data_IF_339615056681
#
_entry.id   IF_339615056681
#
_cell.length_a   1.000
_cell.length_b   1.000
_cell.length_c   1.000
_cell.angle_alpha   90.00
_cell.angle_beta   90.00
_cell.angle_gamma   90.00
#
_symmetry.space_group_name_H-M   'P 1'
#
loop_
_entity.id
_entity.type
_entity.pdbx_description
1 polymer ?
#
# COMPACT_ATOMS: atom_id res chain seq x y z
N UNK A 1 10.88 3.29 -23.31
CA UNK A 1 10.47 2.38 -22.19
C UNK A 1 11.22 2.30 -20.99
N UNK A 2 10.55 2.74 -19.70
CA UNK A 2 11.26 2.38 -18.50
C UNK A 2 12.17 1.68 -18.54
N UNK A 3 13.46 1.16 -18.56
CA UNK A 3 14.84 0.15 -18.03
C UNK A 3 13.86 -0.52 -16.93
N UNK A 4 14.31 -1.83 -16.83
CA UNK A 4 13.78 -2.92 -16.06
C UNK A 4 14.57 -3.19 -14.72
N UNK A 5 14.07 -3.03 -13.81
CA UNK A 5 15.28 -2.91 -12.36
C UNK A 5 15.59 -4.98 -11.97
N UNK A 6 16.84 -5.07 -12.78
CA UNK A 6 17.26 -6.38 -12.78
C UNK A 6 17.61 -7.15 -10.87
N UNK A 7 18.07 -6.39 -10.02
CA UNK A 7 17.78 -6.49 -9.33
C UNK A 7 16.35 -6.64 -8.44
N UNK A 8 15.91 -6.37 -8.78
CA UNK A 8 14.08 -5.69 -7.79
C UNK A 8 13.92 -6.80 -8.37
N UNK A 9 13.70 -7.26 -9.69
CA UNK A 9 13.12 -8.77 -10.12
C UNK A 9 13.86 -10.16 -10.03
N UNK A 10 15.25 -10.14 -9.99
CA UNK A 10 15.70 -11.18 -9.44
C UNK A 10 15.55 -11.32 -8.00
N UNK A 11 15.47 -10.55 -7.08
CA UNK A 11 14.70 -10.68 -5.61
C UNK A 11 13.20 -11.35 -5.33
N UNK A 12 12.54 -10.71 -6.68
CA UNK A 12 11.15 -10.93 -6.02
C UNK A 12 10.96 -12.53 -6.69
N UNK A 13 11.73 -12.89 -8.34
CA UNK A 13 11.36 -14.40 -8.27
C UNK A 13 12.21 -14.82 -7.71
N UNK A 14 13.25 -14.87 -7.02
CA UNK A 14 13.97 -15.68 -6.01
C UNK A 14 12.83 -15.87 -4.35
N UNK A 15 12.53 -14.70 -3.95
CA UNK A 15 11.63 -14.97 -2.97
C UNK A 15 10.40 -16.15 -3.50
N UNK A 16 9.78 -15.71 -4.44
CA UNK A 16 9.21 -16.46 -5.23
C UNK A 16 8.93 -18.16 -5.65
N UNK A 17 10.27 -18.38 -5.67
CA UNK A 17 10.57 -19.55 -5.98
C UNK A 17 10.54 -20.46 -4.43
N UNK A 18 10.58 -20.01 -3.25
CA UNK A 18 10.53 -20.62 -2.10
C UNK A 18 9.13 -20.62 -1.65
N UNK A 19 8.00 -20.13 -2.83
CA UNK A 19 6.69 -20.11 -2.65
C UNK A 19 6.25 -21.37 -2.86
N UNK A 20 4.91 -22.03 -2.03
CA UNK A 20 4.61 -23.41 -2.44
C UNK A 20 3.96 -23.69 -3.46
N UNK A 21 3.88 -24.33 -4.48
CA UNK A 21 3.02 -24.80 -6.10
C UNK A 21 2.06 -25.21 -5.24
N UNK A 22 0.79 -24.76 -5.21
CA UNK A 22 -0.34 -25.75 -5.04
C UNK A 22 -0.46 -26.46 -6.48
N UNK A 23 -0.51 -27.57 -6.24
CA UNK A 23 -0.42 -28.97 -6.93
C UNK A 23 -2.38 -28.56 -7.94
N UNK A 24 -2.12 -28.72 -8.99
CA UNK A 24 -3.75 -28.19 -9.54
C UNK A 24 -4.17 -29.47 -9.67
N UNK A 25 -4.75 -29.85 -8.59
CA UNK A 25 -5.30 -31.54 -8.31
C UNK A 25 -7.15 -30.26 -8.83
N UNK A 26 -7.95 -30.37 -9.40
CA UNK A 26 -9.10 -29.60 -9.92
C UNK A 26 -9.93 -30.01 -8.47
N UNK A 27 -9.99 -30.02 -7.51
CA UNK A 27 -11.54 -29.50 -6.60
C UNK A 27 -12.04 -28.20 -7.22
N UNK A 28 -13.19 -28.41 -7.58
CA UNK A 28 -14.30 -28.23 -8.07
C UNK A 28 -14.23 -27.35 -6.44
N UNK A 29 -14.38 -25.77 -6.72
CA UNK A 29 -14.32 -24.85 -5.05
C UNK A 29 -16.23 -24.37 -5.07
N UNK A 30 -15.90 -25.53 -4.39
CA UNK A 30 -17.47 -25.10 -3.27
C UNK A 30 -16.65 -23.46 -2.57
N UNK A 31 -17.70 -22.85 -3.65
CA UNK A 31 -17.62 -21.22 -2.54
C UNK A 31 -18.01 -21.26 -1.38
N UNK A 32 -17.35 -21.50 -0.17
CA UNK A 32 -17.10 -20.98 1.04
C UNK A 32 -18.48 -20.12 1.82
N UNK A 33 -19.11 -19.79 0.57
CA UNK A 33 -19.71 -18.13 1.24
C UNK A 33 -19.57 -17.31 1.85
N UNK A 34 -20.02 -16.50 2.59
CA UNK A 34 -19.77 -15.56 3.41
C UNK A 34 -19.17 -16.35 5.11
N UNK A 35 -17.57 -16.72 5.13
CA UNK A 35 -16.91 -16.85 6.36
C UNK A 35 -17.47 -15.82 7.51
N UNK A 36 -18.20 -15.91 8.64
CA UNK A 36 -17.82 -14.56 9.18
C UNK A 36 -16.95 -14.93 9.95
N UNK A 37 -15.58 -13.11 10.37
CA UNK A 37 -14.46 -13.25 10.98
C UNK A 37 -15.10 -13.14 12.51
N UNK A 38 -13.84 -13.37 13.03
CA UNK A 38 -13.57 -12.80 14.45
C UNK A 38 -13.24 -11.21 14.36
N UNK A 39 -13.60 -10.57 15.08
CA UNK A 39 -13.53 -8.93 14.93
C UNK A 39 -11.85 -8.89 15.62
N UNK A 40 -11.19 -8.59 14.94
CA UNK A 40 -9.83 -7.81 15.30
C UNK A 40 -9.77 -6.88 15.22
N UNK A 41 -9.13 -5.83 16.38
CA UNK A 41 -8.23 -4.56 16.76
C UNK A 41 -8.10 -4.05 15.32
N UNK A 42 -8.18 -3.76 14.27
CA UNK A 42 -6.90 -3.06 13.32
C UNK A 42 -6.79 -1.58 13.67
N UNK A 43 -5.41 -1.25 12.86
CA UNK A 43 -5.12 0.16 13.31
C UNK A 43 -4.95 1.21 11.87
N UNK A 44 -5.60 2.26 11.77
CA UNK A 44 -5.27 3.33 10.58
C UNK A 44 -4.45 4.31 10.92
N UNK A 45 -3.54 4.73 10.43
CA UNK A 45 -2.64 5.98 10.83
C UNK A 45 -3.23 7.32 10.03
N UNK A 46 -3.74 8.29 10.23
CA UNK A 46 -4.00 9.81 9.98
C UNK A 46 -3.38 10.82 9.59
N UNK A 47 -3.65 11.48 8.68
CA UNK A 47 -2.64 13.11 9.09
C UNK A 47 -3.58 13.97 9.21
N UNK A 48 -5.04 13.65 9.07
CA UNK A 48 -6.09 14.50 8.87
C UNK A 48 -6.21 15.25 10.21
N UNK A 49 -6.63 16.53 9.69
CA UNK A 49 -6.81 18.10 10.81
C UNK A 49 -8.00 17.86 11.25
N UNK A 50 -8.25 18.87 12.14
CA UNK A 50 -9.94 19.33 12.75
C UNK A 50 -10.79 19.88 11.72
N UNK A 51 -11.52 19.69 11.66
CA UNK A 51 -12.56 21.23 10.72
C UNK A 51 -12.39 22.37 10.94
N UNK A 52 -11.35 22.63 11.81
CA UNK A 52 -10.95 24.19 12.47
C UNK A 52 -9.22 24.06 11.45
N UNK A 53 -8.70 23.37 10.73
CA UNK A 53 -7.23 22.98 10.63
C UNK A 53 -6.18 22.74 12.01
N UNK A 54 -7.04 22.68 13.43
CA UNK A 54 -5.85 22.18 14.16
C UNK A 54 -5.81 20.99 14.71
N UNK A 55 -4.67 20.61 14.98
CA UNK A 55 -4.49 19.05 15.82
C UNK A 55 -5.04 18.36 16.32
N UNK A 56 -5.34 17.33 15.92
CA UNK A 56 -6.23 16.29 16.99
C UNK A 56 -5.43 16.02 18.51
N UNK A 57 -5.95 16.18 19.33
CA UNK A 57 -5.63 15.51 20.55
C UNK A 57 -6.43 14.53 20.96
N UNK A 58 -5.53 14.02 22.05
CA UNK A 58 -6.40 12.50 22.43
C UNK A 58 -7.72 12.71 22.86
N UNK A 59 -7.95 13.96 23.26
CA UNK A 59 -9.54 14.20 23.67
C UNK A 59 -10.89 14.20 22.50
N UNK A 60 -10.18 14.79 21.60
CA UNK A 60 -11.02 14.99 20.01
C UNK A 60 -11.00 14.08 19.00
N UNK A 61 -9.66 12.88 18.80
CA UNK A 61 -8.82 12.34 18.14
C UNK A 61 -9.98 11.78 17.47
N UNK A 62 -11.17 11.10 18.21
CA UNK A 62 -12.52 10.43 17.13
C UNK A 62 -13.37 11.51 16.42
N UNK A 63 -12.88 12.24 16.15
CA UNK A 63 -13.54 13.65 15.32
C UNK A 63 -12.66 12.89 13.79
N UNK A 64 -11.49 12.72 14.06
CA UNK A 64 -10.72 12.47 12.49
C UNK A 64 -11.07 10.92 12.07
N UNK A 65 -11.31 10.34 13.11
CA UNK A 65 -11.62 8.55 13.24
C UNK A 65 -13.23 8.23 12.71
N UNK A 66 -13.93 9.17 12.45
CA UNK A 66 -15.55 9.09 12.55
C UNK A 66 -15.57 7.93 11.06
N UNK A 67 -14.76 8.04 10.24
CA UNK A 67 -15.42 7.63 8.66
C UNK A 67 -14.61 5.71 8.69
N UNK A 68 -14.06 5.71 10.10
CA UNK A 68 -13.28 4.41 9.83
C UNK A 68 -14.58 3.70 11.34
N UNK A 69 -15.35 3.97 11.66
CA UNK A 69 -16.27 3.74 13.01
C UNK A 69 -15.52 3.31 14.15
N UNK A 70 -14.25 4.17 14.10
CA UNK A 70 -13.48 3.96 14.91
C UNK A 70 -13.83 3.83 16.50
N UNK A 71 -14.04 2.84 17.44
CA UNK A 71 -14.44 3.04 18.86
C UNK A 71 -13.11 3.52 19.89
N UNK A 72 -11.57 3.79 19.29
CA UNK A 72 -10.74 3.97 19.88
C UNK A 72 -9.85 5.06 19.50
N UNK A 73 -9.06 6.29 19.79
CA UNK A 73 -8.09 6.62 19.15
C UNK A 73 -7.00 7.09 19.77
N UNK A 74 -5.55 7.42 19.02
CA UNK A 74 -4.45 7.82 20.22
C UNK A 74 -3.89 9.11 19.20
N UNK A 75 -2.88 10.03 19.79
CA UNK A 75 -2.79 11.25 18.99
C UNK A 75 -0.64 10.78 19.44
N UNK A 76 -0.23 11.02 18.01
CA UNK A 76 1.31 10.92 18.41
C UNK A 76 2.06 11.70 17.73
N UNK A 77 3.21 12.08 17.68
CA UNK A 77 4.08 13.19 17.48
C UNK A 77 5.17 12.67 16.97
N UNK A 78 5.34 12.52 15.19
CA UNK A 78 6.49 12.22 14.70
C UNK A 78 7.62 12.92 14.61
N UNK A 79 8.93 13.50 14.96
CA UNK A 79 9.99 14.27 14.44
C UNK A 79 10.03 14.03 12.91
N UNK A 80 9.56 15.58 12.33
CA UNK A 80 9.51 15.50 10.74
C UNK A 80 10.58 16.90 10.71
N UNK A 81 11.87 15.97 9.64
CA UNK A 81 12.87 17.02 9.66
C UNK A 81 12.22 17.37 8.47
N UNK A 82 12.09 19.00 8.51
CA UNK A 82 11.72 19.78 6.91
C UNK A 82 13.12 19.99 5.67
N UNK A 83 13.15 20.05 4.73
CA UNK A 83 13.93 20.51 3.76
C UNK A 83 15.15 21.11 4.10
N UNK A 84 14.88 22.26 5.16
CA UNK A 84 15.80 22.90 5.38
C UNK A 84 16.52 22.94 6.87
N UNK A 85 16.40 21.89 6.93
CA UNK A 85 16.80 21.34 8.70
C UNK A 85 16.02 21.80 9.48
N UNK A 86 14.92 21.95 9.53
CA UNK A 86 14.40 22.65 10.72
C UNK A 86 13.16 21.13 10.87
N UNK A 87 13.47 21.29 12.66
CA UNK A 87 12.76 19.71 12.80
C UNK A 87 10.88 20.42 13.65
N UNK A 88 9.87 19.90 12.72
CA UNK A 88 8.86 19.74 13.94
C UNK A 88 8.37 18.76 14.05
N UNK A 89 7.06 18.84 15.12
CA UNK A 89 6.43 17.69 16.07
C UNK A 89 5.45 17.23 14.89
N UNK A 90 5.49 16.71 13.87
CA UNK A 90 4.22 16.75 13.11
C UNK A 90 3.18 15.83 13.79
N UNK A 91 2.11 16.02 14.27
CA UNK A 91 1.06 14.95 14.65
C UNK A 91 0.10 14.60 13.77
N UNK A 92 0.10 12.65 13.74
CA UNK A 92 -1.02 12.15 13.53
C UNK A 92 -1.88 11.07 14.87
N UNK A 93 -2.98 10.53 14.34
CA UNK A 93 -3.95 10.20 14.98
C UNK A 93 -3.85 8.80 14.13
N UNK A 94 -3.78 7.78 15.33
CA UNK A 94 -3.77 6.29 15.10
C UNK A 94 -5.52 5.90 15.51
N UNK A 95 -6.23 5.80 14.83
CA UNK A 95 -7.57 5.22 14.48
C UNK A 95 -8.07 3.82 14.91
N UNK A 96 -8.63 3.06 15.70
CA UNK A 96 -8.83 1.83 15.95
C UNK A 96 -9.80 1.69 15.82
N UNK A 97 -10.35 0.33 15.35
CA UNK A 97 -11.71 -0.05 14.35
C UNK A 97 -11.55 -1.55 14.31
N UNK A 98 -12.79 -2.48 14.20
CA UNK A 98 -13.09 -3.33 14.07
C UNK A 98 -13.11 -3.81 12.52
N UNK A 99 -12.13 -4.81 12.17
CA UNK A 99 -11.65 -5.28 10.88
C UNK A 99 -11.47 -6.94 11.19
N UNK A 100 -11.52 -7.56 9.72
CA UNK A 100 -10.85 -8.72 9.82
C UNK A 100 -9.13 -8.38 10.06
N UNK A 101 -8.63 -9.27 10.92
CA UNK A 101 -6.72 -9.54 10.27
C UNK A 101 -6.51 -9.50 8.80
N UNK A 102 -5.83 -9.09 8.31
CA UNK A 102 -5.12 -9.18 7.26
C UNK A 102 -4.17 -7.83 7.17
N UNK A 103 -2.94 -9.19 6.28
CA UNK A 103 -1.72 -8.43 5.79
C UNK A 103 -1.88 -7.57 4.88
N UNK A 104 -1.11 -6.23 5.11
CA UNK A 104 -1.24 -4.61 4.32
C UNK A 104 -0.56 -5.20 3.03
N UNK A 105 -1.10 -5.37 2.43
CA UNK A 105 -0.86 -5.08 0.79
C UNK A 105 -1.32 -4.09 0.33
N UNK A 106 -0.91 -2.51 0.48
CA UNK A 106 -1.17 -1.05 0.36
C UNK A 106 -0.28 -1.15 -1.05
N UNK A 107 -1.10 -0.43 -2.15
CA UNK A 107 -0.77 0.36 -3.38
C UNK A 107 -0.51 1.51 -2.77
N UNK A 108 0.47 2.65 -3.59
CA UNK A 108 0.34 4.35 -3.26
C UNK A 108 -0.71 4.67 -2.87
N UNK A 109 -0.57 5.26 -1.47
CA UNK A 109 -1.43 6.10 -1.15
C UNK A 109 -0.86 7.48 -1.12
N UNK A 110 -1.99 8.49 -1.77
CA UNK A 110 -1.91 9.94 -1.69
C UNK A 110 -2.39 10.39 -0.26
N UNK A 111 -0.83 11.66 -0.16
CA UNK A 111 -1.31 12.37 0.87
C UNK A 111 -2.49 12.97 0.79
N UNK A 112 -3.28 13.15 2.32
CA UNK A 112 -4.50 13.30 2.09
C UNK A 112 -5.83 12.26 1.56
N UNK A 113 -5.66 10.80 1.41
CA UNK A 113 -6.31 9.90 1.40
C UNK A 113 -7.14 10.03 2.48
N UNK A 114 -8.79 10.07 2.71
CA UNK A 114 -9.28 10.06 3.61
C UNK A 114 -10.29 8.20 3.82
N UNK A 115 -9.76 8.47 5.07
CA UNK A 115 -10.07 7.14 5.52
C UNK A 115 -11.67 6.15 5.24
N UNK A 116 -12.03 5.40 5.37
CA UNK A 116 -12.85 4.66 4.66
C UNK A 116 -13.11 3.11 4.65
N UNK A 117 -14.20 2.79 6.07
CA UNK A 117 -14.48 1.29 5.98
C UNK A 117 -15.65 1.31 4.83
N UNK A 118 -15.33 -0.21 4.41
CA UNK A 118 -15.91 -1.12 3.46
C UNK A 118 -17.05 -1.99 4.35
N UNK A 119 -18.13 -1.71 3.79
CA UNK A 119 -19.32 -3.32 4.33
C UNK A 119 -19.08 -4.15 3.73
N UNK A 120 -18.51 -5.39 4.91
CA UNK A 120 -18.21 -6.59 4.44
C UNK A 120 -18.99 -7.95 5.35
N UNK A 121 -19.35 -8.62 5.04
CA UNK A 121 -19.77 -9.80 6.04
C UNK A 121 -19.08 -10.79 6.14
N UNK A 122 -17.74 -10.82 5.68
CA UNK A 122 -16.74 -11.85 5.93
C UNK A 122 -15.17 -11.54 5.48
N UNK A 123 -14.21 -12.05 5.48
CA UNK A 123 -13.12 -11.17 5.67
C UNK A 123 -12.87 -11.64 3.93
N UNK A 124 -13.09 -12.35 3.31
CA UNK A 124 -13.06 -12.38 1.89
C UNK A 124 -13.52 -11.27 1.04
N UNK A 125 -14.61 -10.85 1.58
CA UNK A 125 -15.07 -9.49 0.85
C UNK A 125 -14.37 -8.47 1.22
N UNK A 126 -14.42 -8.03 2.76
CA UNK A 126 -13.73 -6.57 3.74
C UNK A 126 -12.07 -6.95 2.83
N UNK A 127 -11.68 -8.01 3.15
CA UNK A 127 -10.09 -7.89 2.45
C UNK A 127 -9.94 -7.54 0.89
N UNK A 128 -10.83 -7.88 -0.26
CA UNK A 128 -10.87 -7.21 -1.68
C UNK A 128 -11.70 -6.22 -1.50
N UNK A 129 -12.36 -5.37 -0.60
CA UNK A 129 -13.08 -4.16 -0.87
C UNK A 129 -11.79 -3.46 -0.50
N UNK A 130 -11.16 -3.66 0.59
CA UNK A 130 -10.09 -2.57 1.12
C UNK A 130 -8.66 -2.89 -0.10
N UNK A 131 -8.74 -3.61 -0.84
CA UNK A 131 -7.85 -3.37 -1.79
C UNK A 131 -8.20 -2.88 -3.20
N UNK A 132 -9.79 -2.94 -3.53
CA UNK A 132 -10.01 -1.81 -4.63
C UNK A 132 -10.12 -0.88 -3.87
N UNK A 133 -10.31 -0.59 -2.88
CA UNK A 133 -10.44 1.28 -1.96
C UNK A 133 -8.58 1.49 -2.54
N UNK A 134 -7.63 1.38 -1.73
CA UNK A 134 -6.40 0.98 -2.34
C UNK A 134 -6.08 1.62 -3.43
N UNK A 135 -6.34 0.52 -4.78
CA UNK A 135 -6.35 0.95 -6.65
C UNK A 135 -6.67 2.03 -6.62
N UNK A 136 -8.05 1.94 -6.09
CA UNK A 136 -8.70 3.35 -6.46
C UNK A 136 -8.45 4.92 -5.98
N UNK A 137 -7.34 4.68 -4.90
CA UNK A 137 -6.75 5.47 -4.25
C UNK A 137 -5.08 5.85 -4.79
N UNK A 138 -4.79 4.87 -5.40
CA UNK A 138 -3.20 4.80 -5.92
C UNK A 138 -3.71 5.51 -7.38
N UNK A 139 -4.68 5.51 -8.18
CA UNK A 139 -5.14 6.33 -9.49
C UNK A 139 -5.04 7.74 -9.46
N UNK A 140 -5.22 8.73 -8.57
CA UNK A 140 -4.98 10.10 -7.94
C UNK A 140 -3.63 10.79 -7.78
N UNK A 141 -3.04 8.90 -7.16
CA UNK A 141 -2.06 9.32 -6.49
C UNK A 141 -0.65 9.51 -7.79
N UNK A 142 -0.94 8.24 -8.20
CA UNK A 142 0.09 8.20 -9.76
C UNK A 142 -0.14 9.28 -10.75
N UNK A 143 -1.45 10.10 -10.69
CA UNK A 143 -1.75 11.40 -11.83
C UNK A 143 -0.82 12.76 -11.11
N UNK A 144 -1.27 12.35 -10.03
CA UNK A 144 -0.22 13.37 -8.74
C UNK A 144 1.23 13.66 -9.41
N UNK A 145 1.89 12.44 -9.20
CA UNK A 145 2.88 11.95 -9.40
C UNK A 145 3.41 12.34 -10.93
N UNK A 146 2.59 11.93 -12.04
CA UNK A 146 2.59 12.59 -13.25
C UNK A 146 3.06 14.36 -13.57
N UNK A 147 2.30 15.14 -12.99
CA UNK A 147 1.88 16.38 -12.75
C UNK A 147 3.16 16.65 -12.22
N UNK A 148 3.60 16.52 -11.26
CA UNK A 148 4.69 17.11 -9.98
C UNK A 148 6.26 16.59 -10.97
N UNK A 149 5.93 15.38 -11.38
CA UNK A 149 7.14 14.98 -12.21
C UNK A 149 7.37 15.65 -12.97
N UNK A 150 6.39 15.80 -14.12
CA UNK A 150 6.32 17.20 -15.02
C UNK A 150 6.92 18.36 -14.76
N UNK A 151 6.50 18.95 -13.90
CA UNK A 151 6.33 20.03 -12.89
C UNK A 151 8.18 20.47 -12.71
N UNK A 152 9.06 19.11 -12.06
CA UNK A 152 9.97 19.14 -11.52
C UNK A 152 10.81 18.82 -12.81
N UNK A 153 10.45 18.80 -14.25
CA UNK A 153 11.40 18.80 -15.44
C UNK A 153 11.88 16.82 -15.57
N UNK A 154 11.52 16.25 -15.08
CA UNK A 154 11.82 14.79 -14.92
C UNK A 154 11.86 14.16 -16.76
N UNK A 155 12.15 13.28 -16.84
CA UNK A 155 12.34 12.76 -18.08
C UNK A 155 10.96 12.40 -18.82
N UNK A 156 10.91 12.57 -19.80
CA UNK A 156 9.36 12.15 -20.18
C UNK A 156 8.88 10.44 -19.99
N UNK A 157 9.62 9.78 -20.30
CA UNK A 157 9.37 8.27 -19.68
C UNK A 157 8.59 7.88 -18.54
N UNK A 158 9.14 8.57 -17.13
CA UNK A 158 8.97 8.77 -16.05
C UNK A 158 7.51 8.90 -16.27
N UNK A 159 7.01 10.69 -16.61
CA UNK A 159 5.68 10.85 -16.41
C UNK A 159 5.16 10.00 -17.28
N UNK A 160 4.95 9.37 -18.47
CA UNK A 160 4.93 8.30 -19.41
C UNK A 160 4.34 7.23 -18.15
N UNK A 161 5.42 6.72 -18.10
CA UNK A 161 4.76 5.68 -16.90
C UNK A 161 4.33 5.61 -15.41
N UNK A 162 4.24 6.92 -15.06
CA UNK A 162 3.05 7.55 -13.62
C UNK A 162 1.79 7.36 -14.48
N UNK A 163 1.75 8.08 -15.53
CA UNK A 163 0.38 7.93 -16.00
C UNK A 163 0.24 6.37 -16.90
N UNK A 164 0.77 5.69 -17.23
CA UNK A 164 0.12 4.07 -17.14
C UNK A 164 0.20 3.82 -16.31
N UNK A 165 0.74 4.06 -15.03
CA UNK A 165 0.18 3.32 -13.52
C UNK A 165 -0.97 3.33 -13.37
N UNK A 166 -1.67 4.68 -13.02
CA UNK A 166 -2.65 5.04 -13.12
C UNK A 166 -3.93 4.70 -13.63
N UNK A 167 -3.51 4.01 -15.50
CA UNK A 167 -4.47 3.55 -16.10
C UNK A 167 -4.65 1.65 -15.88
N UNK A 168 -3.31 0.98 -14.92
CA UNK A 168 -3.21 -0.17 -14.49
C UNK A 168 -4.52 -0.43 -13.30
N UNK A 169 -4.14 1.45 -12.28
CA UNK A 169 -4.72 1.04 -11.24
C UNK A 169 -5.89 1.08 -11.19
N UNK A 170 -6.72 1.61 -12.66
CA UNK A 170 -8.27 1.32 -12.93
C UNK A 170 -8.90 0.54 -13.15
N UNK A 171 -7.55 -0.45 -14.14
CA UNK A 171 -8.15 -2.02 -14.23
C UNK A 171 -7.73 -2.86 -12.58
N UNK A 172 -7.40 -2.70 -12.08
CA UNK A 172 -6.52 -3.38 -10.74
C UNK A 172 -7.97 -2.86 -9.35
N UNK A 173 -8.60 -2.09 -9.53
CA UNK A 173 -9.52 -1.23 -8.95
C UNK A 173 -10.94 -2.18 -9.37
N UNK A 174 -11.29 -2.47 -10.75
CA UNK A 174 -12.38 -3.07 -11.04
C UNK A 174 -12.16 -5.03 -10.84
N UNK A 175 -10.70 -5.43 -11.10
CA UNK A 175 -10.61 -6.78 -10.46
C UNK A 175 -10.87 -6.76 -9.25
N UNK A 176 -10.45 -6.24 -8.38
CA UNK A 176 -10.32 -6.16 -6.79
C UNK A 176 -12.18 -5.85 -6.31
N UNK A 177 -12.89 -4.67 -7.38
CA UNK A 177 -14.38 -4.79 -6.59
C UNK A 177 -15.22 -5.83 -7.35
N UNK A 178 -14.87 -6.41 -8.52
CA UNK A 178 -15.76 -8.15 -8.91
C UNK A 178 -15.08 -8.82 -7.92
N UNK A 179 -13.76 -9.25 -6.77
CA UNK A 179 -13.74 -10.03 -5.87
C UNK A 179 -14.61 -9.86 -4.82
N UNK A 180 -14.43 -8.46 -4.58
CA UNK A 180 -15.08 -7.87 -2.96
C UNK A 180 -16.93 -8.39 -3.34
N UNK A 181 -17.17 -8.01 -4.86
CA UNK A 181 -18.71 -8.11 -4.89
C UNK A 181 -19.23 -9.45 -4.72
N UNK A 182 -18.30 -10.35 -4.88
CA UNK A 182 -18.71 -12.11 -5.43
C UNK A 182 -18.65 -12.47 -3.70
N UNK A 183 -18.07 -11.82 -2.78
CA UNK A 183 -17.74 -12.03 -1.77
C UNK A 183 -18.70 -11.11 -0.63
N UNK A 184 -20.02 -9.96 -1.23
CA UNK A 184 -21.07 -9.84 -0.40
C UNK A 184 -20.32 -8.24 0.19
N UNK A 185 -19.56 -7.82 -0.13
CA UNK A 185 -19.19 -6.70 -0.46
C UNK A 185 -18.94 -5.28 -1.07
N UNK A 186 -19.34 -4.16 -0.55
CA UNK A 186 -19.52 -3.27 -0.98
C UNK A 186 -17.95 -2.26 -0.58
N UNK A 187 -17.90 -1.58 -2.07
CA UNK A 187 -16.60 -0.64 -2.31
C UNK A 187 -16.62 1.12 -1.90
N UNK A 188 -16.28 1.38 -0.92
CA UNK A 188 -16.58 3.39 -0.36
C UNK A 188 -15.63 3.71 -1.63
N UNK A 189 -16.74 5.27 -1.91
CA UNK A 189 -16.18 5.67 -3.28
C UNK A 189 -14.73 6.18 -1.98
N UNK A 190 -13.55 6.51 -3.33
CA UNK A 190 -12.41 6.94 -2.61
C UNK A 190 -12.61 8.70 -2.60
N UNK A 191 -12.38 9.13 -1.60
CA UNK A 191 -11.94 10.80 -1.33
C UNK A 191 -10.58 11.03 -0.93
N UNK A 192 -10.09 11.89 -1.56
CA UNK A 192 -8.82 12.66 -1.52
C UNK A 192 -9.00 14.37 -1.99
N UNK A 193 -8.11 14.84 -0.71
CA UNK A 193 -8.54 16.08 -0.39
C UNK A 193 -7.47 16.76 -1.46
N UNK A 194 -7.87 17.93 -2.07
CA UNK A 194 -7.43 18.65 -3.26
C UNK A 194 -5.89 18.90 -2.88
N UNK A 195 -4.95 18.37 -3.68
CA UNK A 195 -3.63 18.63 -3.45
C UNK A 195 -2.99 19.92 -4.65
N UNK A 196 -2.45 20.45 -3.64
CA UNK A 196 -1.13 21.21 -4.43
C UNK A 196 0.19 21.00 -4.75
N UNK A 197 0.98 21.69 -5.91
CA UNK A 197 1.89 20.83 -6.35
C UNK A 197 3.65 21.16 -5.27
N UNK A 198 4.07 19.87 -4.73
CA UNK A 198 5.14 19.60 -4.24
C UNK A 198 6.34 20.47 -4.00
N UNK A 199 7.35 20.27 -2.85
CA UNK A 199 8.78 20.43 -3.51
C UNK A 199 9.19 19.06 -3.94
N UNK A 200 10.24 19.44 -4.88
CA UNK A 200 10.76 17.83 -5.29
C UNK A 200 11.29 16.80 -4.17
N UNK A 201 12.00 17.46 -2.80
CA UNK A 201 11.98 16.58 -1.70
C UNK A 201 10.56 16.55 -1.15
N UNK A 202 9.77 16.61 -1.20
CA UNK A 202 8.42 16.05 -0.55
C UNK A 202 7.90 15.43 -0.87
N UNK A 203 7.48 15.32 -2.61
CA UNK A 203 7.74 14.45 -3.25
C UNK A 203 8.27 13.35 -3.06
N UNK A 204 9.48 13.26 -2.88
CA UNK A 204 10.79 11.97 -3.08
C UNK A 204 10.20 11.58 -1.36
N UNK A 205 10.13 12.00 -0.51
CA UNK A 205 9.83 11.44 0.88
C UNK A 205 8.35 10.61 1.14
N UNK A 206 7.35 11.22 0.14
CA UNK A 206 6.24 10.23 -0.43
C UNK A 206 6.85 8.85 -0.96
N UNK A 207 7.28 9.32 -2.46
CA UNK A 207 7.98 8.06 -3.26
C UNK A 207 8.58 7.21 -2.50
N UNK A 208 9.36 7.59 -1.23
CA UNK A 208 10.20 6.56 -0.77
C UNK A 208 9.66 5.57 0.29
N UNK A 209 7.95 5.85 0.84
CA UNK A 209 7.53 5.25 1.96
C UNK A 209 6.62 4.64 1.01
N UNK A 210 5.63 5.40 -0.10
CA UNK A 210 4.67 4.57 -0.47
C UNK A 210 4.72 4.07 -1.77
N UNK A 211 6.11 5.01 -2.48
CA UNK A 211 6.84 3.78 -3.82
C UNK A 211 7.65 2.94 -3.87
N UNK A 212 8.70 3.17 -3.22
CA UNK A 212 10.20 2.23 -2.91
C UNK A 212 9.96 1.48 -1.71
N UNK A 213 9.12 1.35 -0.78
CA UNK A 213 9.01 0.33 -0.10
C UNK A 213 7.31 -0.55 0.09
N UNK A 214 6.28 0.74 -0.26
CA UNK A 214 5.11 0.28 -0.53
C UNK A 214 4.92 -0.63 -1.88
N UNK A 215 5.00 0.19 -2.91
CA UNK A 215 4.73 -0.58 -4.42
C UNK A 215 5.81 -2.03 -4.28
N UNK A 216 6.44 -1.97 -3.79
CA UNK A 216 7.81 -2.95 -3.59
C UNK A 216 7.07 -4.06 -3.17
N UNK A 217 6.70 -4.24 -1.68
CA UNK A 217 6.14 -4.88 -1.08
C UNK A 217 4.47 -5.40 -1.21
N UNK A 218 4.13 -4.45 -1.90
CA UNK A 218 2.43 -4.41 -2.72
C UNK A 218 3.00 -5.93 -3.72
N UNK A 219 4.02 -5.33 -4.65
CA UNK A 219 4.52 -6.20 -5.83
C UNK A 219 4.79 -7.84 -5.22
N UNK A 220 5.78 -8.04 -4.18
CA UNK A 220 5.78 -9.03 -3.84
C UNK A 220 4.51 -9.71 -3.30
N UNK A 221 4.01 -9.15 -2.32
CA UNK A 221 2.32 -10.19 -1.72
C UNK A 221 1.83 -10.24 -3.02
N UNK A 222 1.44 -9.60 -4.00
CA UNK A 222 0.13 -9.99 -5.17
C UNK A 222 0.98 -10.52 -6.02
N UNK A 223 2.52 -10.95 -6.13
CA UNK A 223 2.88 -12.06 -6.61
C UNK A 223 2.88 -13.31 -6.09
N UNK A 224 3.20 -13.23 -4.65
CA UNK A 224 2.77 -14.78 -3.57
C UNK A 224 1.15 -14.83 -3.76
N UNK A 225 0.15 -14.27 -3.56
CA UNK A 225 -1.25 -14.55 -3.70
C UNK A 225 -1.34 -15.24 -5.06
N UNK A 226 -0.94 -14.96 -5.94
CA UNK A 226 -1.19 -14.99 -7.48
C UNK A 226 -0.46 -16.61 -7.70
N UNK A 227 0.61 -16.92 -6.88
CA UNK A 227 0.83 -18.72 -6.88
C UNK A 227 0.24 -19.54 -5.58
N UNK A 228 -0.41 -18.79 -4.61
CA UNK A 228 -0.49 -20.12 -3.66
C UNK A 228 -2.05 -19.77 -3.39
N UNK A 229 -3.04 -18.39 -3.72
CA UNK A 229 -4.39 -18.27 -3.61
C UNK A 229 -4.83 -19.46 -3.64
N UNK A 230 -5.59 -20.59 -3.27
CA UNK A 230 -6.95 -21.70 -3.91
C UNK A 230 -7.96 -21.27 -4.52
N UNK A 231 -8.41 -19.91 -4.29
CA UNK A 231 -9.26 -19.28 -5.31
C UNK A 231 -8.74 -19.34 -6.61
N UNK A 232 -9.66 -20.08 -8.16
CA UNK A 232 -8.37 -19.40 -9.32
C UNK A 232 -8.82 -18.71 -9.27
N UNK A 233 -10.30 -17.76 -9.44
CA UNK A 233 -10.32 -16.05 -10.36
C UNK A 233 -9.47 -15.35 -9.05
N UNK A 234 -8.67 -15.55 -7.85
CA UNK A 234 -8.18 -14.20 -7.16
C UNK A 234 -6.84 -15.02 -7.69
N UNK A 235 -6.22 -16.33 -7.99
CA UNK A 235 -5.18 -16.38 -8.65
C UNK A 235 -4.79 -15.60 -9.96
N UNK A 236 -6.05 -15.92 -10.86
CA UNK A 236 -5.87 -15.05 -12.18
C UNK A 236 -5.84 -13.36 -12.35
N UNK A 237 -6.94 -12.89 -11.33
CA UNK A 237 -6.87 -11.37 -10.85
C UNK A 237 -5.38 -10.69 -10.82
N UNK A 238 -5.06 -11.75 -9.77
CA UNK A 238 -3.78 -11.43 -9.29
C UNK A 238 -2.55 -11.58 -10.25
N UNK A 239 -2.57 -12.84 -10.80
CA UNK A 239 -1.32 -12.84 -11.34
C UNK A 239 -1.55 -11.57 -12.66
N UNK A 240 -2.25 -10.79 -12.79
CA UNK A 240 -2.56 -9.71 -13.51
C UNK A 240 -1.50 -8.96 -13.28
N UNK A 241 -2.14 -8.38 -11.61
CA UNK A 241 -1.93 -7.54 -11.27
C UNK A 241 -0.83 -7.43 -10.26
N UNK A 242 0.19 -8.36 -10.18
CA UNK A 242 1.55 -8.54 -9.75
C UNK A 242 2.66 -8.44 -10.74
N UNK A 243 2.35 -8.40 -11.95
CA UNK A 243 3.16 -7.62 -13.12
C UNK A 243 3.53 -6.15 -13.30
N UNK A 244 2.19 -5.61 -13.20
CA UNK A 244 1.60 -4.40 -13.25
C UNK A 244 2.37 -3.72 -11.92
N UNK A 245 2.10 -4.39 -10.73
CA UNK A 245 2.90 -4.01 -9.72
C UNK A 245 3.99 -3.87 -9.30
N UNK A 246 4.78 -5.13 -10.24
CA UNK A 246 6.23 -5.05 -10.08
C UNK A 246 7.03 -3.59 -11.38
N UNK A 247 5.98 -3.17 -12.32
CA UNK A 247 6.25 -2.66 -12.87
C UNK A 247 6.40 -0.30 -12.16
N UNK A 248 5.16 -0.31 -11.07
CA UNK A 248 4.95 0.61 -10.54
C UNK A 248 6.31 1.14 -8.98
N UNK A 249 6.51 -0.47 -8.75
CA UNK A 249 7.32 -0.66 -7.86
C UNK A 249 8.86 -0.19 -8.76
N UNK A 250 9.08 -0.84 -10.03
CA UNK A 250 10.17 -0.28 -10.97
C UNK A 250 10.31 1.31 -11.50
N UNK A 251 9.09 2.06 -11.53
CA UNK A 251 8.74 3.39 -11.44
C UNK A 251 9.65 4.54 -10.40
N UNK A 252 8.96 3.56 -9.13
CA UNK A 252 9.14 4.39 -8.13
C UNK A 252 10.71 4.36 -7.66
N UNK A 253 11.55 3.23 -7.79
CA UNK A 253 12.64 3.66 -7.96
C UNK A 253 13.55 4.05 -8.58
N UNK A 254 12.76 4.18 -10.18
CA UNK A 254 13.48 4.61 -11.01
C UNK A 254 13.56 6.81 -10.71
N UNK A 255 12.35 6.93 -10.32
CA UNK A 255 11.91 8.49 -9.83
C UNK A 255 12.82 8.87 -8.89
N UNK A 256 13.28 7.68 -8.03
CA UNK A 256 14.25 8.62 -6.39
C UNK A 256 15.65 8.30 -7.18
N UNK A 257 16.11 7.43 -8.32
CA UNK A 257 17.33 7.43 -8.77
C UNK A 257 17.26 9.07 -9.55
N UNK A 258 16.52 9.07 -10.43
CA UNK A 258 16.69 10.39 -11.31
C UNK A 258 16.95 11.59 -10.08
N UNK A 259 16.03 11.85 -9.44
CA UNK A 259 15.67 12.86 -8.49
C UNK A 259 17.13 12.96 -7.49
N UNK A 260 18.02 11.96 -7.01
CA UNK A 260 18.84 11.69 -6.22
C UNK A 260 20.10 12.42 -6.92
N UNK A 261 20.51 11.98 -8.10
CA UNK A 261 21.69 13.01 -9.13
C UNK A 261 21.57 14.42 -8.79
N UNK A 262 20.20 15.03 -8.43
CA UNK A 262 20.95 16.57 -8.28
C UNK A 262 20.61 17.32 -6.91
N UNK A 263 20.12 16.32 -6.03
CA UNK A 263 20.05 16.71 -4.52
C UNK A 263 21.68 16.74 -3.85
N UNK A 264 21.68 17.82 -2.66
CA UNK A 264 22.69 17.78 -1.74
C UNK A 264 22.49 16.47 -0.90
N UNK A 265 23.74 16.29 -0.29
CA UNK A 265 24.07 14.84 0.42
C UNK A 265 22.83 14.87 1.78
N UNK A 266 22.83 16.28 2.53
CA UNK A 266 21.74 15.87 3.21
C UNK A 266 20.34 15.57 2.82
N UNK A 267 20.10 16.11 1.68
CA UNK A 267 18.97 15.15 1.14
C UNK A 267 18.91 14.20 1.06
N UNK A 268 19.68 13.65 0.36
CA UNK A 268 19.80 12.25 0.29
C UNK A 268 20.13 11.06 1.72
N UNK A 269 20.39 11.80 2.41
CA UNK A 269 20.19 11.37 3.98
C UNK A 269 19.16 11.03 4.41
N UNK A 270 18.54 12.06 3.97
CA UNK A 270 17.19 12.13 4.25
C UNK A 270 16.02 11.38 4.03
N UNK A 271 15.79 10.95 2.68
CA UNK A 271 15.50 10.21 2.34
C UNK A 271 15.55 8.67 2.15
N UNK A 272 17.37 8.33 2.13
CA UNK A 272 17.50 6.96 3.29
C UNK A 272 16.98 6.53 4.18
N UNK A 273 17.08 7.89 4.79
CA UNK A 273 16.64 7.53 6.29
C UNK A 273 14.74 7.33 6.28
N UNK A 274 14.19 8.47 5.44
CA UNK A 274 13.17 8.25 5.04
C UNK A 274 12.27 6.92 5.21
N UNK A 275 12.82 5.74 3.67
CA UNK A 275 12.95 4.82 3.49
C UNK A 275 13.18 4.27 4.59
N UNK A 276 14.28 3.61 5.69
CA UNK A 276 14.55 2.12 6.25
C UNK A 276 13.44 3.01 7.61
N UNK A 277 13.12 4.26 7.98
CA UNK A 277 11.68 4.31 8.56
C UNK A 277 10.85 3.51 8.11
N UNK A 278 10.44 3.94 6.82
CA UNK A 278 8.89 3.21 6.08
C UNK A 278 8.50 1.72 6.35
N UNK A 279 10.06 1.49 6.13
CA UNK A 279 10.38 -0.30 6.12
C UNK A 279 10.11 -1.08 7.83
N UNK A 280 10.83 -0.19 8.93
CA UNK A 280 10.81 -0.77 9.86
C UNK A 280 9.01 -0.53 10.82
N UNK A 281 8.33 0.06 10.08
CA UNK A 281 7.34 0.07 10.36
C UNK A 281 6.48 -0.44 9.97
N UNK A 282 6.45 -1.05 7.97
CA UNK A 282 6.24 -2.04 7.88
C UNK A 282 5.77 -3.37 8.19
N UNK A 283 7.76 -3.46 8.84
CA UNK A 283 7.84 -4.94 9.06
C UNK A 283 7.30 -5.05 10.96
N UNK A 284 7.05 -3.76 11.40
CA UNK A 284 6.34 -3.92 13.03
C UNK A 284 5.35 -4.39 12.63
N UNK A 285 4.34 -3.78 11.68
CA UNK A 285 2.76 -4.08 11.21
C UNK A 285 2.37 -5.59 10.87
N UNK A 286 3.65 -5.94 10.36
CA UNK A 286 3.72 -7.54 9.59
C UNK A 286 3.95 -8.54 10.93
N UNK A 287 4.74 -7.88 11.47
CA UNK A 287 4.83 -8.97 13.06
C UNK A 287 3.61 -8.93 13.69
N UNK A 288 3.09 -7.80 13.96
CA UNK A 288 1.94 -7.56 15.07
C UNK A 288 0.83 -8.98 14.20
N UNK A 289 0.45 -9.00 13.43
CA UNK A 289 -0.85 -9.65 12.94
C UNK A 289 -0.40 -10.88 12.12
N UNK A 290 -1.09 -12.06 12.29
CA UNK A 290 -1.36 -13.14 11.83
C UNK A 290 -2.62 -12.67 11.11
N UNK A 291 -2.87 -12.86 9.51
CA UNK A 291 -3.75 -12.96 8.50
C UNK A 291 -4.65 -13.83 8.73
N UNK A 292 -5.83 -13.69 9.12
CA UNK A 292 -7.39 -15.17 9.37
C UNK A 292 -6.69 -16.22 8.06
N UNK A 293 -7.24 -17.47 8.54
CA UNK A 293 -6.78 -18.68 8.22
C UNK A 293 -7.31 -18.62 6.43
N UNK A 294 -8.66 -17.94 6.29
CA UNK A 294 -9.46 -17.91 5.25
C UNK A 294 -8.78 -17.22 3.99
N UNK A 295 -7.94 -16.42 4.51
CA UNK A 295 -7.58 -15.21 3.66
C UNK A 295 -6.10 -15.96 2.90
N UNK A 296 -5.31 -16.63 3.93
CA UNK A 296 -4.44 -17.24 3.91
C UNK A 296 -4.43 -18.33 2.29
N UNK A 297 -5.87 -19.26 2.53
CA UNK A 297 -6.07 -20.49 1.85
C UNK A 297 -6.78 -19.89 0.69
N UNK A 298 -7.05 -19.32 0.80
CA UNK A 298 -8.64 -18.76 -0.60
C UNK A 298 -7.83 -17.32 -1.70
N UNK A 299 -7.59 -16.36 -0.39
CA UNK A 299 -7.17 -15.20 -1.05
C UNK A 299 -5.12 -15.59 -1.51
N UNK A 300 -4.84 -16.08 -0.94
CA UNK A 300 -3.22 -16.56 -0.95
C UNK A 300 -2.52 -15.86 -0.08
N UNK A 301 -2.87 -14.47 0.66
CA UNK A 301 -2.20 -14.09 1.58
C UNK A 301 -1.04 -14.68 2.67
N UNK A 302 0.27 -14.08 2.43
CA UNK A 302 1.34 -15.05 3.48
C UNK A 302 0.84 -14.70 4.46
N UNK A 303 1.53 -16.26 5.25
CA UNK A 303 1.39 -16.24 6.56
C UNK A 303 1.86 -15.34 7.15
N UNK A 304 2.02 -14.99 8.48
CA UNK A 304 3.11 -13.57 9.11
C UNK A 304 4.62 -13.91 8.60
N UNK A 305 4.93 -15.63 8.93
CA UNK A 305 6.43 -16.04 8.68
C UNK A 305 6.48 -15.97 7.22
N UNK A 306 5.64 -15.98 6.25
CA UNK A 306 5.88 -15.76 4.96
C UNK A 306 6.24 -14.46 4.50
N UNK A 307 5.24 -13.52 4.95
CA UNK A 307 5.26 -12.39 5.16
C UNK A 307 6.84 -11.44 5.52
N UNK A 308 7.15 -12.14 6.60
CA UNK A 308 8.51 -11.35 7.34
C UNK A 308 9.71 -11.77 6.19
N UNK A 309 9.66 -13.24 5.36
CA UNK A 309 10.28 -13.91 4.73
C UNK A 309 10.32 -12.74 3.35
N UNK A 310 9.01 -12.14 3.19
CA UNK A 310 9.07 -11.09 2.01
C UNK A 310 9.77 -9.93 2.13
N UNK A 311 9.96 -9.71 3.14
CA UNK A 311 10.55 -8.15 4.03
C UNK A 311 12.27 -8.49 3.93
N UNK A 312 12.72 -9.72 4.41
CA UNK A 312 14.10 -9.72 4.34
C UNK A 312 14.62 -9.80 3.07
N UNK A 313 13.66 -10.15 1.82
CA UNK A 313 14.08 -9.61 0.56
C UNK A 313 14.40 -8.06 0.07
N UNK A 314 13.31 -7.44 0.55
CA UNK A 314 12.48 -5.97 0.38
C UNK A 314 14.19 -4.99 1.18
N UNK A 315 14.57 -5.65 2.34
CA UNK A 315 15.63 -5.17 3.40
C UNK A 315 17.20 -5.46 2.04
N UNK A 316 17.02 -5.96 1.52
CA UNK A 316 18.28 -6.35 0.42
C UNK A 316 17.91 -5.03 -0.77
N UNK A 317 17.24 -4.59 -0.84
CA UNK A 317 16.87 -3.50 -1.91
C UNK A 317 17.05 -1.99 -1.38
N UNK A 318 16.74 -2.05 0.11
CA UNK A 318 17.26 -0.87 1.11
C UNK A 318 18.24 -0.46 0.88
N UNK A 319 19.36 -1.36 0.82
CA UNK A 319 20.93 -0.84 1.46
C UNK A 319 21.49 -0.52 0.20
#
# INVERSE_FOLDING_TARGET
MLPRNPLLRQTVARLLFAAPALSVIGCASEDPGCIPYDAHESRYDTYERLPDGGAPSNFDCLLVCQRLDAHRCQTHSVPTTHPDGGQTLEPYTNCFFTSPAGCASDGRRPEGLQAARAEARCALGSHFARMAWLEAASVPAFLRLAEELKAHGAPAELIRAARRSAGDEVRHTRAARALARRHGATVPAVEVAPFSSRSLEALLWENAKEGCVGETYGALVAAWQARTARDAQVREALSQIAEDELRHAELSWAVEAWATEGLASGARQRLRQARLDAFHDLERRVAAEEPDAVLVQQAGLPSRDAALHLLEGLQGLLA
#
